data_IF_901099861685
#
_entry.id   IF_901099861685
#
_cell.length_a   1.000
_cell.length_b   1.000
_cell.length_c   1.000
_cell.angle_alpha   90.00
_cell.angle_beta   90.00
_cell.angle_gamma   90.00
#
_symmetry.space_group_name_H-M   'P 1'
#
loop_
_entity.id
_entity.type
_entity.pdbx_description
1 polymer ?
#
# COMPACT_ATOMS: atom_id res chain seq x y z
N UNK A 1 -5.28 9.44 -19.55
CA UNK A 1 -6.63 8.79 -19.93
C UNK A 1 -7.21 9.67 -20.90
N UNK A 2 -7.00 11.11 -22.02
CA UNK A 2 -7.31 11.81 -22.93
C UNK A 2 -7.17 11.33 -24.06
N UNK A 3 -5.59 10.54 -24.35
CA UNK A 3 -5.05 10.06 -25.59
C UNK A 3 -5.70 8.74 -25.77
N UNK A 4 -6.34 7.90 -24.99
CA UNK A 4 -7.30 6.73 -24.93
C UNK A 4 -8.35 7.19 -25.61
N UNK A 5 -8.93 7.58 -25.00
CA UNK A 5 -10.60 8.50 -25.16
C UNK A 5 -10.34 9.50 -26.48
N UNK A 6 -9.37 9.72 -26.93
CA UNK A 6 -9.24 10.64 -28.75
C UNK A 6 -8.79 9.28 -29.71
N UNK A 7 -7.78 8.71 -29.34
CA UNK A 7 -8.03 7.23 -30.36
C UNK A 7 -9.72 6.71 -30.52
N UNK A 8 -10.30 6.53 -29.13
CA UNK A 8 -11.47 5.80 -29.73
C UNK A 8 -12.55 6.60 -30.31
N UNK A 9 -12.35 7.87 -30.16
CA UNK A 9 -13.19 9.09 -30.80
C UNK A 9 -12.55 8.86 -32.58
N UNK A 10 -11.21 8.48 -32.98
CA UNK A 10 -11.04 8.31 -34.34
C UNK A 10 -11.19 7.08 -34.94
N UNK A 11 -11.96 6.06 -34.12
CA UNK A 11 -12.79 5.15 -34.63
C UNK A 11 -10.93 3.60 -34.31
N UNK A 12 -10.59 4.23 -34.03
CA UNK A 12 -9.81 3.67 -33.59
C UNK A 12 -9.67 1.62 -33.34
N UNK A 13 -9.51 0.55 -33.72
CA UNK A 13 -10.17 -0.34 -32.81
C UNK A 13 -9.55 -0.67 -31.39
N UNK A 14 -10.44 -1.24 -30.58
CA UNK A 14 -10.01 -1.35 -28.90
C UNK A 14 -8.87 -2.46 -28.81
N UNK A 15 -8.57 -2.94 -29.88
CA UNK A 15 -7.65 -4.28 -29.56
C UNK A 15 -6.09 -3.56 -30.17
N UNK A 16 -6.43 -2.81 -30.71
CA UNK A 16 -5.11 -1.86 -31.47
C UNK A 16 -4.95 -1.11 -30.74
N UNK A 17 -5.90 -0.09 -29.83
CA UNK A 17 -5.21 0.43 -28.68
C UNK A 17 -4.69 -0.20 -27.54
N UNK A 18 -5.02 -1.61 -27.29
CA UNK A 18 -4.68 -2.07 -26.65
C UNK A 18 -3.55 -2.87 -26.30
N UNK A 19 -3.26 -2.73 -27.93
CA UNK A 19 -1.97 -3.36 -28.10
C UNK A 19 -1.08 -2.63 -28.37
N UNK A 20 -1.25 -1.61 -28.85
CA UNK A 20 0.22 -0.24 -28.64
C UNK A 20 0.11 0.24 -27.64
N UNK A 21 -1.47 0.76 -26.58
CA UNK A 21 -0.64 0.49 -25.31
C UNK A 21 0.00 -0.12 -23.92
N UNK A 22 -0.26 -1.38 -25.23
CA UNK A 22 0.60 -2.54 -24.45
C UNK A 22 1.95 -2.79 -24.01
N UNK A 23 2.39 -2.32 -25.80
CA UNK A 23 3.67 -2.77 -25.93
C UNK A 23 4.65 -1.46 -25.66
N UNK A 24 3.65 0.00 -25.47
CA UNK A 24 4.61 1.39 -25.02
C UNK A 24 4.41 0.88 -23.20
N UNK A 25 3.74 0.00 -22.98
CA UNK A 25 4.01 0.25 -21.25
C UNK A 25 4.54 -0.97 -20.96
N UNK A 26 5.00 -2.20 -21.84
CA UNK A 26 5.52 -3.04 -21.43
C UNK A 26 6.93 -2.33 -21.83
N UNK A 27 7.25 -1.92 -22.87
CA UNK A 27 8.55 -0.93 -22.70
C UNK A 27 8.99 -0.30 -21.50
N UNK A 28 8.08 0.60 -21.21
CA UNK A 28 8.09 1.33 -19.63
C UNK A 28 8.32 0.30 -18.56
N UNK A 29 7.62 -0.79 -18.31
CA UNK A 29 7.72 -2.18 -17.34
C UNK A 29 9.01 -2.45 -17.24
N UNK A 30 9.94 -2.36 -18.56
CA UNK A 30 11.26 -3.60 -18.10
C UNK A 30 12.12 -3.18 -16.42
N UNK A 31 12.03 -4.16 -16.14
CA UNK A 31 13.05 -3.98 -15.11
C UNK A 31 11.64 -3.46 -14.07
N UNK A 32 10.33 -3.25 -13.51
CA UNK A 32 9.59 -3.30 -12.48
C UNK A 32 9.26 -4.57 -11.98
N UNK A 33 9.26 -4.45 -10.26
CA UNK A 33 8.98 -5.41 -9.78
C UNK A 33 7.46 -5.17 -9.44
N UNK A 34 7.04 -4.47 -9.46
CA UNK A 34 5.80 -4.46 -9.23
C UNK A 34 4.74 -3.49 -10.25
N UNK A 35 5.17 -3.14 -11.66
CA UNK A 35 4.50 -2.16 -12.28
C UNK A 35 3.35 -2.77 -13.16
N UNK A 36 3.44 -4.17 -13.27
CA UNK A 36 2.45 -5.36 -14.28
C UNK A 36 1.58 -4.87 -13.21
N UNK A 37 0.86 -5.72 -11.60
CA UNK A 37 0.79 -5.63 -10.97
C UNK A 37 -0.45 -4.16 -10.83
N UNK A 38 0.52 -3.21 -10.71
CA UNK A 38 -0.42 -1.75 -10.74
C UNK A 38 -0.76 -1.77 -12.06
N UNK A 39 -0.68 -2.03 -12.86
CA UNK A 39 -1.46 -2.00 -14.15
C UNK A 39 -2.39 -2.95 -14.46
N UNK A 40 -2.27 -3.87 -14.20
CA UNK A 40 -3.75 -4.90 -14.14
C UNK A 40 -4.43 -4.41 -12.77
N UNK A 41 -4.12 -3.68 -11.56
CA UNK A 41 -4.74 -3.14 -10.77
C UNK A 41 -5.74 -1.72 -10.87
N UNK A 42 -5.15 -1.18 -12.22
CA UNK A 42 -6.24 -0.36 -12.76
C UNK A 42 -7.12 -0.41 -13.58
N UNK A 43 -6.99 -1.71 -14.70
CA UNK A 43 -7.65 -2.34 -15.64
C UNK A 43 -8.82 -3.45 -14.40
N UNK A 44 -8.51 -3.38 -13.33
CA UNK A 44 -9.37 -4.15 -12.71
C UNK A 44 -10.35 -3.21 -11.77
N UNK A 45 -10.09 -1.88 -12.15
CA UNK A 45 -10.82 -0.76 -11.40
C UNK A 45 -10.26 -0.80 -9.94
N UNK A 46 -9.52 -1.48 -9.18
CA UNK A 46 -8.70 -1.40 -7.93
C UNK A 46 -8.27 -0.18 -7.92
N UNK A 47 -7.65 0.72 -8.57
CA UNK A 47 -7.27 2.13 -7.88
C UNK A 47 -8.59 2.90 -8.25
N UNK A 48 -9.12 3.49 -7.57
CA UNK A 48 -10.37 3.90 -7.17
C UNK A 48 -10.42 4.67 -6.28
N UNK A 49 -11.59 5.62 -5.67
CA UNK A 49 -11.66 6.43 -4.43
C UNK A 49 -12.26 5.42 -3.38
N UNK A 50 -11.26 5.30 -2.70
CA UNK A 50 -11.32 4.20 -1.75
C UNK A 50 -11.69 5.26 0.34
N UNK A 51 -12.87 5.78 0.38
CA UNK A 51 -12.97 6.20 1.52
C UNK A 51 -13.13 5.59 2.66
N UNK A 52 -12.26 6.64 3.74
CA UNK A 52 -12.29 6.27 5.00
C UNK A 52 -13.67 5.21 5.68
N UNK A 53 -13.68 4.21 6.22
CA UNK A 53 -14.44 3.43 6.96
C UNK A 53 -14.61 3.84 8.39
N UNK A 54 -15.64 4.83 9.12
CA UNK A 54 -15.38 4.89 10.52
C UNK A 54 -15.93 3.62 11.21
N UNK A 55 -15.24 3.43 12.53
CA UNK A 55 -15.72 1.99 13.12
C UNK A 55 -14.80 0.67 12.68
N UNK A 56 -13.96 1.18 11.93
CA UNK A 56 -13.13 -0.42 11.06
C UNK A 56 -11.90 0.64 11.65
N UNK A 57 -10.87 -0.15 12.57
CA UNK A 57 -9.36 0.71 12.47
C UNK A 57 -8.63 0.68 11.29
N UNK A 58 -7.35 1.14 11.52
CA UNK A 58 -6.70 1.23 10.69
C UNK A 58 -5.20 0.96 10.83
N UNK A 59 -5.13 -0.09 9.80
CA UNK A 59 -3.64 -0.52 10.06
C UNK A 59 -2.31 0.60 9.36
N UNK A 60 -1.46 0.45 10.01
CA UNK A 60 -0.37 1.59 9.49
C UNK A 60 1.11 0.47 9.20
N UNK A 61 1.45 0.44 8.18
CA UNK A 61 3.16 0.19 7.68
C UNK A 61 3.90 1.00 7.20
N UNK A 62 4.94 1.07 7.79
CA UNK A 62 6.04 2.52 7.66
C UNK A 62 7.53 1.76 7.13
N UNK A 63 8.41 2.54 6.35
CA UNK A 63 9.91 2.30 6.27
C UNK A 63 10.31 3.64 6.93
N UNK A 64 10.86 3.25 7.98
CA UNK A 64 11.23 4.76 8.56
C UNK A 64 13.01 5.05 7.99
N UNK A 65 12.77 6.09 7.13
CA UNK A 65 14.32 6.60 6.92
C UNK A 65 14.95 7.51 8.19
N UNK A 66 16.33 7.34 8.32
CA UNK A 66 17.02 8.32 9.08
C UNK A 66 17.32 9.90 8.19
N UNK A 67 17.79 9.47 7.48
CA UNK A 67 18.67 10.27 6.50
C UNK A 67 17.73 10.37 4.98
N UNK A 68 16.81 9.49 5.37
CA UNK A 68 16.34 9.52 3.94
C UNK A 68 14.59 9.21 3.86
N UNK A 69 13.97 9.48 3.22
CA UNK A 69 12.29 9.49 3.22
C UNK A 69 11.99 8.33 4.16
N UNK A 70 10.88 9.15 5.50
CA UNK A 70 10.06 7.69 6.31
C UNK A 70 8.93 7.84 5.37
N UNK A 71 8.20 6.86 4.55
CA UNK A 71 7.21 6.20 3.60
C UNK A 71 5.78 5.64 5.16
N UNK A 72 4.26 6.18 4.59
CA UNK A 72 3.62 5.66 5.95
C UNK A 72 2.44 4.98 4.71
N UNK A 73 1.92 3.76 4.62
CA UNK A 73 0.43 3.54 4.55
C UNK A 73 -0.24 3.18 5.36
N UNK A 74 -1.68 3.45 5.30
CA UNK A 74 -2.65 3.60 5.86
C UNK A 74 -3.68 2.60 4.85
N UNK A 75 -4.16 1.56 5.84
CA UNK A 75 -5.06 0.61 5.15
C UNK A 75 -6.00 0.20 5.97
N UNK A 76 -7.03 -0.04 5.80
CA UNK A 76 -8.59 -0.58 6.33
C UNK A 76 -8.01 -2.20 5.50
N UNK A 77 -8.98 -2.76 6.77
CA UNK A 77 -9.17 -4.17 5.74
C UNK A 77 -10.46 -4.85 5.90
N UNK A 78 -11.08 -5.52 4.85
CA UNK A 78 -12.69 -5.73 4.29
C UNK A 78 -12.77 -7.01 4.09
N UNK A 79 -13.23 -8.03 4.49
CA UNK A 79 -12.92 -9.59 4.24
C UNK A 79 -11.37 -10.03 3.92
N UNK A 80 -11.20 -9.98 2.32
CA UNK A 80 -10.13 -10.31 2.29
C UNK A 80 -9.12 -9.20 1.25
N UNK A 81 -10.08 -8.37 1.09
CA UNK A 81 -9.35 -6.84 0.39
C UNK A 81 -8.79 -5.92 1.58
N UNK A 82 -7.60 -5.37 1.32
CA UNK A 82 -6.89 -4.50 1.89
C UNK A 82 -6.73 -3.02 0.86
N UNK A 83 -7.22 -2.37 2.02
CA UNK A 83 -7.93 -0.75 1.31
C UNK A 83 -7.17 -0.14 1.70
N UNK A 84 -5.84 0.21 0.40
CA UNK A 84 -5.37 1.50 1.17
C UNK A 84 -6.03 2.82 0.80
N UNK A 85 -6.31 3.48 2.02
CA UNK A 85 -7.01 4.61 2.46
C UNK A 85 -6.17 5.69 1.98
N UNK A 86 -4.85 5.91 2.28
CA UNK A 86 -4.22 7.10 2.49
C UNK A 86 -2.76 6.74 2.26
N UNK A 87 -1.90 7.48 1.71
CA UNK A 87 -0.44 7.63 1.79
C UNK A 87 0.61 8.22 2.64
N UNK A 88 1.37 8.19 2.81
CA UNK A 88 2.26 9.92 3.49
C UNK A 88 3.62 9.58 3.56
N UNK A 89 4.71 10.36 2.12
CA UNK A 89 5.86 10.56 2.73
C UNK A 89 6.68 11.99 2.47
N UNK A 90 7.57 11.64 3.70
CA UNK A 90 8.22 13.19 4.15
C UNK A 90 9.72 12.57 4.59
N UNK A 91 10.30 13.77 4.03
CA UNK A 91 11.87 13.40 4.57
C UNK A 91 12.57 13.80 5.75
N UNK A 92 13.55 13.56 6.34
CA UNK A 92 14.07 14.05 7.28
C UNK A 92 13.23 14.61 8.30
N UNK A 93 12.15 14.21 8.54
CA UNK A 93 11.50 14.36 9.95
C UNK A 93 11.89 13.28 11.33
N UNK A 94 11.00 13.57 12.64
CA UNK A 94 11.72 12.98 13.75
C UNK A 94 10.50 12.20 14.00
N UNK A 95 10.49 11.25 14.95
CA UNK A 95 9.35 10.16 15.48
C UNK A 95 8.58 11.34 16.15
N UNK A 96 8.70 12.22 16.47
CA UNK A 96 7.98 13.10 17.23
C UNK A 96 6.55 13.94 16.13
N UNK A 97 7.59 14.23 14.79
CA UNK A 97 6.47 14.62 14.03
C UNK A 97 5.79 13.63 13.69
N UNK A 98 6.32 12.28 13.08
CA UNK A 98 5.06 10.94 12.93
C UNK A 98 4.01 11.05 13.86
N UNK A 99 4.55 11.14 15.12
CA UNK A 99 3.32 10.99 15.90
C UNK A 99 2.34 11.55 16.26
N UNK A 100 2.29 13.37 15.97
CA UNK A 100 1.68 13.92 15.98
C UNK A 100 0.98 14.18 14.52
N UNK A 101 1.89 13.48 13.49
CA UNK A 101 0.82 13.49 12.10
C UNK A 101 -0.16 13.07 12.42
N UNK A 102 -0.19 11.32 12.48
CA UNK A 102 -0.74 10.26 12.87
C UNK A 102 -1.46 10.59 13.87
N UNK A 103 -1.40 11.48 15.21
CA UNK A 103 -2.31 12.20 16.56
C UNK A 103 -3.70 12.90 15.84
N UNK A 104 -2.96 13.82 14.90
CA UNK A 104 -3.34 15.14 15.36
C UNK A 104 -4.27 15.50 13.66
N UNK A 105 -3.57 15.37 12.99
CA UNK A 105 -3.50 15.29 11.54
C UNK A 105 -4.60 14.16 11.01
N UNK A 106 -4.32 12.98 11.03
CA UNK A 106 -4.87 11.87 10.29
C UNK A 106 -6.17 11.33 10.85
N UNK A 107 -5.95 11.72 12.31
CA UNK A 107 -7.08 11.49 13.16
C UNK A 107 -8.04 9.85 13.24
N UNK A 108 -7.07 8.90 12.88
CA UNK A 108 -8.03 7.44 12.30
C UNK A 108 -7.99 6.47 13.81
N UNK A 109 -8.68 5.73 13.76
CA UNK A 109 -8.94 4.66 14.40
C UNK A 109 -8.06 3.92 14.84
N UNK A 110 -6.95 4.31 14.91
CA UNK A 110 -5.77 3.12 14.82
C UNK A 110 -5.64 1.73 15.67
N UNK A 111 -5.42 0.68 14.86
CA UNK A 111 -4.69 -0.78 15.00
C UNK A 111 -3.80 -0.70 14.94
N UNK A 112 -2.95 -2.12 14.20
CA UNK A 112 -1.52 -2.30 14.22
C UNK A 112 -0.95 -1.37 13.26
N UNK A 113 0.35 -0.96 14.07
CA UNK A 113 1.61 -0.25 13.33
C UNK A 113 2.61 -1.52 13.19
N UNK A 114 2.81 -1.21 11.53
CA UNK A 114 3.95 -2.44 11.50
C UNK A 114 5.07 -1.64 10.92
N UNK A 115 6.06 -1.68 11.90
CA UNK A 115 7.75 -1.09 11.60
C UNK A 115 8.60 -1.57 11.15
N UNK A 116 9.63 -1.55 10.40
CA UNK A 116 10.79 -1.81 9.80
C UNK A 116 11.78 -3.13 10.62
N UNK A 117 11.90 -4.18 10.22
CA UNK A 117 12.43 -4.72 11.06
C UNK A 117 14.01 -4.11 11.36
N UNK A 118 14.76 -3.25 10.84
CA UNK A 118 16.22 -2.19 11.57
C UNK A 118 15.53 -1.03 11.73
N UNK A 119 13.83 -1.36 12.11
CA UNK A 119 13.49 0.15 13.36
C UNK A 119 14.16 -0.07 14.68
N UNK A 120 14.96 1.49 14.52
CA UNK A 120 15.86 1.83 15.68
C UNK A 120 14.85 1.04 17.56
N UNK A 121 14.97 0.57 18.64
CA UNK A 121 13.88 0.46 19.45
C UNK A 121 13.47 1.67 20.05
N UNK A 122 14.29 3.07 20.06
CA UNK A 122 13.38 3.93 20.20
C UNK A 122 12.47 4.19 19.20
N UNK A 123 12.05 4.29 18.37
CA UNK A 123 10.67 3.79 17.30
C UNK A 123 9.75 3.68 17.64
N UNK A 124 9.85 2.28 18.18
CA UNK A 124 9.16 1.03 19.09
C UNK A 124 8.42 1.67 20.30
N UNK A 125 9.31 1.91 20.92
CA UNK A 125 9.17 2.44 22.71
C UNK A 125 8.46 3.14 22.49
N UNK A 126 8.91 4.83 21.70
CA UNK A 126 8.34 6.35 21.47
C UNK A 126 6.78 5.80 20.55
N UNK A 127 6.57 5.66 19.95
CA UNK A 127 5.19 5.08 19.40
C UNK A 127 4.53 4.53 19.95
N UNK A 128 4.77 3.00 21.09
CA UNK A 128 4.29 2.68 22.48
C UNK A 128 3.89 3.45 23.33
N UNK A 129 4.90 4.44 23.48
CA UNK A 129 4.50 5.70 24.82
C UNK A 129 3.80 6.60 24.67
N UNK A 130 3.49 6.87 23.36
CA UNK A 130 2.07 8.06 23.39
C UNK A 130 1.31 7.18 23.10
N UNK A 131 0.67 5.97 22.99
CA UNK A 131 -0.39 5.18 23.05
C UNK A 131 -0.98 4.93 21.83
N UNK A 132 0.07 4.26 20.89
CA UNK A 132 -0.04 3.20 19.65
C UNK A 132 0.14 1.87 20.78
N UNK A 133 -1.30 1.01 20.78
CA UNK A 133 -1.05 -0.11 21.59
C UNK A 133 -0.39 -1.61 20.35
N UNK A 134 -0.28 -1.33 19.10
CA UNK A 134 -0.78 -2.22 17.91
C UNK A 134 0.58 -2.08 17.70
N UNK A 135 1.90 -2.01 17.92
CA UNK A 135 3.18 -1.67 17.72
C UNK A 135 4.07 -2.83 17.33
N UNK A 136 4.57 -3.18 15.86
CA UNK A 136 5.31 -4.53 15.92
C UNK A 136 5.85 -4.30 15.40
N UNK A 137 7.51 -4.90 14.95
CA UNK A 137 8.29 -5.22 13.95
C UNK A 137 8.40 -6.06 13.54
N UNK A 138 8.46 -5.60 12.17
CA UNK A 138 8.19 -6.61 10.87
C UNK A 138 9.59 -7.90 11.04
N UNK A 139 9.06 -9.12 10.18
CA UNK A 139 10.16 -10.03 10.62
C UNK A 139 11.13 -9.87 9.89
N UNK A 140 12.78 -10.08 10.05
CA UNK A 140 13.87 -9.51 8.79
C UNK A 140 13.55 -10.95 8.13
N UNK A 141 13.32 -10.82 6.77
CA UNK A 141 13.29 -12.15 5.75
C UNK A 141 13.87 -10.96 4.42
N UNK A 142 15.01 -12.39 3.95
CA UNK A 142 15.00 -11.34 2.60
C UNK A 142 14.32 -10.96 1.59
N UNK A 143 14.82 -9.98 0.90
CA UNK A 143 14.06 -9.17 0.16
C UNK A 143 13.23 -9.54 -1.24
N UNK A 144 13.62 -10.78 -1.79
CA UNK A 144 13.39 -10.94 -2.85
C UNK A 144 11.93 -12.05 -1.89
N UNK A 145 11.19 -12.75 -0.79
CA UNK A 145 10.71 -13.47 -0.33
C UNK A 145 9.87 -12.58 0.23
N UNK A 146 10.11 -10.81 0.47
CA UNK A 146 9.16 -10.35 0.70
C UNK A 146 8.65 -9.44 -0.15
N UNK A 147 8.71 -9.56 -1.19
CA UNK A 147 9.14 -9.12 -2.48
C UNK A 147 7.27 -10.07 -3.50
N UNK A 148 7.81 -11.51 -2.78
CA UNK A 148 6.76 -12.48 -3.51
C UNK A 148 5.55 -12.81 -2.49
N UNK A 149 5.91 -12.38 -1.06
CA UNK A 149 4.79 -12.18 -0.46
C UNK A 149 3.76 -10.95 -0.84
N UNK A 150 4.10 -9.43 -1.13
CA UNK A 150 3.52 -8.67 -1.85
C UNK A 150 2.76 -8.27 -3.56
N UNK A 151 3.67 -9.97 -3.96
CA UNK A 151 2.55 -10.59 -5.11
C UNK A 151 1.48 -11.07 -5.24
N UNK A 152 1.86 -12.27 -4.11
CA UNK A 152 0.75 -12.93 -3.43
C UNK A 152 -0.77 -12.39 -2.94
N UNK A 153 -0.73 -11.13 -2.29
CA UNK A 153 -1.80 -10.52 -1.68
C UNK A 153 -2.42 -9.93 -2.48
N UNK A 154 -1.35 -8.79 -3.62
CA UNK A 154 -1.49 -7.85 -4.69
C UNK A 154 -2.78 -7.60 -5.48
N UNK A 155 -3.68 -9.19 -5.92
CA UNK A 155 -4.98 -8.95 -6.21
C UNK A 155 -5.95 -8.47 -5.25
N UNK A 156 -5.88 -8.48 -3.76
CA UNK A 156 -6.92 -8.25 -2.62
C UNK A 156 -6.50 -6.24 -2.36
N UNK A 157 -5.52 -6.25 -3.27
CA UNK A 157 -4.90 -4.78 -2.67
C UNK A 157 -6.28 -3.85 -3.44
N UNK A 158 -6.24 -3.02 -2.83
CA UNK A 158 -7.58 -1.57 -3.58
C UNK A 158 -6.95 -0.33 -3.27
N UNK A 159 -6.62 0.73 -3.58
CA UNK A 159 -5.85 1.71 -3.60
C UNK A 159 -6.83 2.99 -3.55
N UNK A 160 -6.73 3.84 -2.79
CA UNK A 160 -7.45 5.38 -3.40
C UNK A 160 -6.95 6.08 -4.30
N UNK A 161 -7.31 6.69 -5.21
CA UNK A 161 -6.61 6.87 -6.33
C UNK A 161 -6.09 8.46 -6.15
N UNK A 162 -6.52 8.89 -4.69
CA UNK A 162 -5.68 10.72 -4.79
C UNK A 162 -4.99 10.46 -3.62
N UNK A 163 -5.43 10.35 -2.89
CA UNK A 163 -4.87 10.15 -0.98
C UNK A 163 -3.76 9.22 -1.16
N UNK A 164 -3.55 7.78 -2.35
CA UNK A 164 -2.28 6.90 -2.23
C UNK A 164 -1.48 7.15 -3.58
N UNK A 165 -2.05 8.37 -4.28
CA UNK A 165 -1.26 8.43 -5.68
C UNK A 165 -0.24 8.56 -5.37
N UNK A 166 0.69 9.27 -4.87
CA UNK A 166 2.24 8.95 -4.81
C UNK A 166 3.11 7.86 -3.91
N UNK A 167 2.51 6.60 -3.53
CA UNK A 167 2.89 5.51 -2.88
C UNK A 167 2.17 4.81 -4.20
N UNK A 168 1.46 4.66 -5.09
CA UNK A 168 1.08 4.35 -6.06
C UNK A 168 1.76 4.16 -7.10
N UNK A 169 2.39 5.27 -7.14
CA UNK A 169 3.40 5.56 -8.66
C UNK A 169 5.35 5.07 -7.58
N UNK A 170 5.23 5.13 -6.55
CA UNK A 170 6.30 4.04 -5.81
C UNK A 170 6.25 2.76 -6.36
N UNK A 171 5.25 2.06 -6.62
CA UNK A 171 4.75 0.75 -6.74
C UNK A 171 5.34 0.60 -8.03
N UNK A 172 4.79 1.78 -9.19
CA UNK A 172 4.71 0.99 -10.30
C UNK A 172 6.20 1.45 -10.80
N UNK A 173 7.21 2.44 -10.15
CA UNK A 173 8.64 2.84 -10.51
C UNK A 173 9.48 1.72 -9.87
N UNK A 174 8.98 1.20 -9.03
CA UNK A 174 9.99 0.21 -8.40
C UNK A 174 10.67 -0.69 -8.89
N UNK A 175 11.79 -0.54 -8.99
CA UNK A 175 12.62 -1.65 -10.11
C UNK A 175 14.29 -2.16 -9.87
N UNK A 176 14.65 -2.93 -10.39
CA UNK A 176 15.95 -3.79 -10.20
C UNK A 176 16.90 -2.72 -10.95
N UNK A 177 18.07 -2.66 -10.83
CA UNK A 177 18.93 -1.96 -11.67
C UNK A 177 19.62 -2.89 -12.82
N UNK A 178 19.26 -2.62 -14.02
CA UNK A 178 20.30 -3.19 -14.69
C UNK A 178 21.51 -2.89 -14.77
N UNK A 179 22.23 -4.23 -15.20
CA UNK A 179 24.16 -4.94 -14.99
C UNK A 179 24.08 -4.52 -16.65
N UNK A 180 25.37 -3.70 -16.94
CA UNK A 180 25.81 -3.24 -18.35
C UNK A 180 26.81 -4.21 -18.44
N UNK A 181 27.41 -4.56 -18.00
CA UNK A 181 28.50 -5.60 -18.07
C UNK A 181 27.65 -7.58 -17.82
N UNK A 182 27.25 -7.72 -16.86
CA UNK A 182 26.58 -9.30 -17.26
C UNK A 182 24.97 -9.25 -18.24
N UNK A 183 24.75 -8.05 -18.61
CA UNK A 183 23.16 -7.85 -19.28
C UNK A 183 22.90 -8.33 -18.82
N UNK A 184 21.97 -8.26 -17.40
CA UNK A 184 21.32 -9.07 -16.45
C UNK A 184 20.95 -7.73 -15.62
N UNK A 185 19.56 -8.17 -15.03
CA UNK A 185 19.36 -7.57 -13.69
C UNK A 185 19.46 -7.96 -12.18
N UNK A 186 19.67 -7.03 -11.69
CA UNK A 186 20.79 -7.13 -10.05
C UNK A 186 19.44 -7.94 -9.35
N UNK A 187 19.80 -8.88 -8.68
CA UNK A 187 18.67 -9.43 -7.77
C UNK A 187 17.88 -8.52 -6.35
N UNK A 188 19.63 -7.63 -5.88
CA UNK A 188 18.12 -6.80 -5.10
C UNK A 188 17.93 -5.45 -5.98
N UNK A 189 16.75 -4.46 -5.30
CA UNK A 189 15.94 -3.66 -6.16
C UNK A 189 16.39 -2.41 -5.82
N UNK A 190 16.41 -1.27 -6.57
CA UNK A 190 17.33 -0.26 -6.59
C UNK A 190 16.91 0.21 -5.61
N UNK A 191 18.10 0.93 -4.77
CA UNK A 191 17.53 2.20 -3.48
C UNK A 191 17.71 3.56 -4.12
N UNK A 192 15.90 3.99 -4.40
CA UNK A 192 16.03 5.22 -5.08
C UNK A 192 15.22 5.95 -3.83
N UNK A 193 14.02 6.92 -4.37
CA UNK A 193 13.24 7.66 -4.14
C UNK A 193 11.92 6.65 -4.13
N UNK A 194 11.72 6.20 -4.97
CA UNK A 194 10.39 4.75 -4.92
C UNK A 194 10.56 3.71 -4.20
N UNK A 195 11.64 2.97 -3.82
CA UNK A 195 11.92 1.60 -2.72
C UNK A 195 11.12 2.67 -1.27
N UNK A 196 11.12 3.77 -0.89
CA UNK A 196 10.67 3.74 0.65
C UNK A 196 8.75 3.47 0.47
N UNK A 197 8.16 3.78 -0.20
CA UNK A 197 6.83 3.33 -0.02
C UNK A 197 6.26 1.31 -0.99
N UNK A 198 7.44 1.31 -1.61
CA UNK A 198 7.65 0.02 -1.71
C UNK A 198 8.13 -1.26 -0.43
N UNK A 199 8.95 -0.79 0.04
CA UNK A 199 9.39 -1.12 1.20
C UNK A 199 8.39 -1.33 2.50
N UNK A 200 7.86 0.04 2.69
CA UNK A 200 6.66 0.20 3.95
C UNK A 200 5.59 -0.67 3.19
N UNK A 201 5.20 -1.05 2.09
CA UNK A 201 4.28 -1.96 1.67
C UNK A 201 4.95 -3.47 2.00
N UNK A 202 6.03 -3.78 1.80
CA UNK A 202 6.68 -4.97 1.96
C UNK A 202 6.25 -5.23 3.30
N UNK A 203 7.02 -4.56 4.13
CA UNK A 203 6.79 -4.87 5.54
C UNK A 203 5.42 -5.30 6.33
N UNK A 204 4.50 -4.25 5.72
CA UNK A 204 3.27 -4.72 5.62
C UNK A 204 3.08 -6.10 5.16
N UNK A 205 2.77 -6.71 4.41
CA UNK A 205 2.86 -7.94 4.04
C UNK A 205 3.38 -8.92 4.29
N UNK A 206 4.38 -8.73 4.66
CA UNK A 206 5.68 -9.77 5.79
C UNK A 206 4.33 -10.00 6.86
N UNK A 207 4.34 -8.60 7.89
CA UNK A 207 3.22 -8.76 9.15
C UNK A 207 2.14 -9.21 8.90
N UNK A 208 1.26 -9.82 7.57
CA UNK A 208 -0.11 -10.06 7.30
C UNK A 208 -0.76 -8.78 7.45
N UNK A 209 -1.21 -7.78 6.84
CA UNK A 209 -1.99 -6.74 7.01
C UNK A 209 -3.12 -6.95 7.12
N UNK A 210 -3.56 -7.25 8.84
CA UNK A 210 -4.32 -7.26 9.95
C UNK A 210 -4.51 -6.35 11.31
N UNK A 211 -5.22 -5.12 10.93
CA UNK A 211 -5.52 -4.47 11.32
C UNK A 211 -5.65 -4.78 13.16
N UNK A 212 -6.31 -6.20 13.28
CA UNK A 212 -6.70 -6.27 14.60
C UNK A 212 -5.68 -7.40 15.25
N UNK A 213 -4.43 -7.97 14.74
CA UNK A 213 -4.17 -9.33 14.92
C UNK A 213 -3.93 -9.31 16.59
N UNK A 214 -3.40 -7.96 16.72
CA UNK A 214 -2.49 -7.46 18.37
C UNK A 214 -3.70 -8.01 19.19
N UNK A 215 -4.91 -7.28 19.21
CA UNK A 215 -5.75 -7.45 20.13
C UNK A 215 -6.31 -8.81 20.55
N UNK A 216 -6.08 -9.68 19.25
CA UNK A 216 -6.27 -11.12 19.31
C UNK A 216 -5.76 -12.01 20.11
N UNK A 217 -3.92 -11.75 19.80
CA UNK A 217 -2.82 -12.40 20.70
C UNK A 217 -2.84 -12.45 22.38
N UNK A 218 -3.45 -11.09 22.73
CA UNK A 218 -3.37 -10.21 24.20
C UNK A 218 -4.89 -11.31 25.28
N UNK A 219 -5.56 -12.22 24.34
CA UNK A 219 -6.56 -12.79 24.82
C UNK A 219 -7.25 -11.88 25.27
N UNK A 220 -7.46 -10.57 24.85
CA UNK A 220 -8.89 -9.75 24.99
C UNK A 220 -9.47 -9.74 23.99
N UNK A 221 -11.01 -10.40 24.40
CA UNK A 221 -11.89 -10.63 23.52
C UNK A 221 -12.50 -8.93 23.81
N UNK A 222 -12.12 -8.45 22.57
CA UNK A 222 -12.74 -7.53 22.28
C UNK A 222 -14.28 -7.08 22.41
N UNK A 223 -15.48 -7.15 23.14
CA UNK A 223 -16.25 -6.44 23.23
C UNK A 223 -16.51 -5.32 21.91
N UNK A 224 -16.59 -5.89 20.88
CA UNK A 224 -16.78 -4.98 19.95
C UNK A 224 -18.35 -5.23 20.21
N UNK A 225 -19.13 -3.81 20.48
CA UNK A 225 -20.76 -3.95 20.41
C UNK A 225 -21.19 -3.89 18.99
N UNK A 226 -21.33 -4.69 18.38
CA UNK A 226 -21.61 -4.99 17.11
C UNK A 226 -22.57 -4.47 17.10
N UNK A 227 -23.05 -3.53 16.55
CA UNK A 227 -23.83 -3.12 15.51
C UNK A 227 -23.17 -3.76 13.71
N UNK A 228 -22.41 -4.28 13.94
CA UNK A 228 -21.83 -4.49 13.07
C UNK A 228 -22.16 -5.31 11.77
N UNK A 229 -23.17 -4.98 11.12
CA UNK A 229 -23.60 -5.80 9.97
C UNK A 229 -22.66 -6.24 8.54
N UNK A 230 -21.58 -6.70 8.56
CA UNK A 230 -21.19 -7.24 7.90
C UNK A 230 -21.26 -7.83 6.30
N UNK A 231 -22.94 -7.73 6.20
CA UNK A 231 -23.58 -7.59 5.02
C UNK A 231 -23.91 -6.25 4.46
N UNK A 232 -24.02 -5.08 5.57
CA UNK A 232 -24.19 -3.65 4.86
C UNK A 232 -23.11 -3.55 4.30
N UNK A 233 -21.56 -4.14 4.73
CA UNK A 233 -20.46 -3.37 4.21
C UNK A 233 -19.86 -3.75 2.74
N UNK A 234 -20.74 -5.33 2.52
CA UNK A 234 -20.74 -5.58 1.43
C UNK A 234 -22.20 -4.69 0.53
N UNK A 235 -22.91 -4.64 1.24
CA UNK A 235 -24.37 -4.00 0.25
C UNK A 235 -23.75 -2.31 0.10
N UNK A 236 -22.48 -1.81 0.82
CA UNK A 236 -21.96 -0.20 0.53
C UNK A 236 -21.34 -0.69 -0.60
N UNK A 237 -20.33 -1.50 -0.70
CA UNK A 237 -19.34 -1.71 -1.99
C UNK A 237 -20.49 -2.18 -3.13
N UNK A 238 -20.86 -2.75 -3.19
CA UNK A 238 -22.10 -3.01 -4.33
C UNK A 238 -23.01 -1.58 -4.75
N UNK A 239 -23.25 -0.97 -3.41
CA UNK A 239 -24.33 0.17 -4.49
C UNK A 239 -22.96 0.93 -4.91
N UNK A 240 -22.12 1.13 -4.64
CA UNK A 240 -20.95 2.28 -5.06
C UNK A 240 -20.19 1.39 -6.96
N UNK A 241 -20.40 0.39 -6.46
CA UNK A 241 -19.76 -0.79 -8.12
C UNK A 241 -20.86 -0.79 -9.15
N UNK A 242 -22.23 -0.43 -9.01
CA UNK A 242 -23.28 -0.54 -9.63
C UNK A 242 -23.78 1.27 -10.00
N UNK A 243 -23.48 2.11 -9.73
CA UNK A 243 -23.40 3.59 -9.71
C UNK A 243 -22.96 4.18 -11.17
N UNK A 244 -23.01 3.37 -12.53
CA UNK A 244 -22.66 4.41 -13.25
C UNK A 244 -23.24 3.48 -14.49
N UNK A 245 -24.96 4.25 -15.22
CA UNK A 245 -25.31 4.21 -16.26
C UNK A 245 -25.42 5.64 -16.72
#
# INVERSE_FOLDING_TARGET
ESDIEELRKAGVREEDIQREYYCSFKGFLHGTIYGDLVAQARMDGRITRVPYTVNLPVGVCMDIGTSDATAIWFYQRVGQQILFIDYHEENQKSAQYYGRLLKESKQYMYGRMILPHDAKWSAEDYFSSIGFRGVTVAKKIPVQSGIDEVRLLFSRFVFDEVKAARGIECLEKYKREWNEVSKTFNLQPKHDEYSHGSDALRYGAVAGFDPLEFYFNQGQELKVETEFDPRAANMAFDKYSRGTI
#
